data_IF_980745055786
#
_entry.id   IF_980745055786
#
_cell.length_a   1.000
_cell.length_b   1.000
_cell.length_c   1.000
_cell.angle_alpha   90.00
_cell.angle_beta   90.00
_cell.angle_gamma   90.00
#
_symmetry.space_group_name_H-M   'P 1'
#
loop_
_entity.id
_entity.type
_entity.pdbx_description
1 polymer ?
#
# COMPACT_ATOMS: atom_id res chain seq x y z
N UNK A 1 -20.37 -63.15 51.00
CA UNK A 1 -19.34 -63.04 51.31
C UNK A 1 -18.49 -61.96 50.48
N UNK A 2 -18.67 -60.36 50.41
CA UNK A 2 -17.61 -59.60 50.67
C UNK A 2 -16.35 -59.78 49.63
N UNK A 3 -15.84 -58.50 49.90
CA UNK A 3 -15.82 -57.05 48.88
C UNK A 3 -14.46 -56.26 48.15
N UNK A 4 -14.78 -55.10 47.94
CA UNK A 4 -13.55 -54.04 48.17
C UNK A 4 -12.65 -54.56 46.65
N UNK A 5 -12.05 -53.50 45.92
CA UNK A 5 -11.40 -52.53 46.24
C UNK A 5 -11.54 -51.41 44.58
N UNK A 6 -11.68 -49.86 44.79
CA UNK A 6 -11.40 -48.91 44.23
C UNK A 6 -9.91 -49.24 43.76
N UNK A 7 -9.57 -48.79 42.39
CA UNK A 7 -8.61 -48.54 41.99
C UNK A 7 -8.44 -47.67 41.00
N UNK A 8 -8.23 -46.42 41.22
CA UNK A 8 -7.61 -45.13 40.82
C UNK A 8 -7.81 -44.59 39.45
N UNK A 9 -8.20 -43.49 39.29
CA UNK A 9 -7.92 -42.54 38.18
C UNK A 9 -6.45 -41.88 37.78
N UNK A 10 -6.09 -41.92 37.48
CA UNK A 10 -4.78 -41.25 36.91
C UNK A 10 -5.19 -40.50 36.13
N UNK A 11 -5.64 -38.86 36.13
CA UNK A 11 -5.60 -37.81 35.77
C UNK A 11 -4.11 -37.53 35.75
N UNK A 12 -3.29 -37.46 34.32
CA UNK A 12 -2.07 -36.56 33.99
C UNK A 12 -2.59 -35.51 33.65
N UNK A 13 -3.35 -34.30 34.26
CA UNK A 13 -3.07 -33.30 33.44
C UNK A 13 -1.52 -33.03 33.41
N UNK A 14 -0.64 -32.47 31.83
CA UNK A 14 0.36 -32.01 31.68
C UNK A 14 -0.06 -30.06 31.71
N UNK A 15 0.63 -29.60 32.04
CA UNK A 15 0.74 -28.28 32.25
C UNK A 15 0.35 -27.41 31.54
N UNK A 16 -0.37 -25.96 31.26
CA UNK A 16 -0.44 -25.22 30.30
C UNK A 16 0.93 -24.55 29.56
N UNK A 17 1.16 -24.65 28.40
CA UNK A 17 2.28 -24.32 27.66
C UNK A 17 1.41 -23.75 26.39
N UNK A 18 1.73 -22.52 26.01
CA UNK A 18 0.86 -21.64 25.40
C UNK A 18 1.50 -22.05 23.43
N UNK A 19 1.47 -23.45 22.86
CA UNK A 19 1.24 -23.07 21.44
C UNK A 19 -0.08 -24.16 20.45
N UNK A 20 -0.64 -22.70 19.89
CA UNK A 20 -1.46 -23.11 18.94
C UNK A 20 -1.36 -24.04 18.13
N UNK A 21 -2.48 -25.27 18.38
CA UNK A 21 -2.28 -26.40 17.48
C UNK A 21 -3.25 -25.78 16.45
N UNK A 22 -2.93 -25.66 14.97
CA UNK A 22 -3.84 -25.31 14.00
C UNK A 22 -4.02 -26.31 13.96
N UNK A 23 -5.48 -26.97 14.29
CA UNK A 23 -6.57 -27.87 13.33
C UNK A 23 -7.10 -27.42 12.67
N UNK A 24 -5.82 -28.45 10.97
CA UNK A 24 -6.60 -28.16 9.87
C UNK A 24 -7.35 -29.22 9.91
N UNK A 25 -8.82 -29.52 10.35
CA UNK A 25 -9.58 -30.46 9.59
C UNK A 25 -9.53 -31.04 8.46
N UNK A 26 -8.07 -32.38 8.38
CA UNK A 26 -8.03 -32.50 6.98
C UNK A 26 -9.09 -33.96 6.85
N UNK A 27 -10.04 -33.55 6.37
CA UNK A 27 -11.10 -34.77 6.19
C UNK A 27 -10.18 -35.22 5.34
N UNK A 28 -9.38 -36.99 6.07
CA UNK A 28 -8.70 -37.87 5.38
C UNK A 28 -10.18 -38.42 4.37
N UNK A 29 -10.62 -38.35 2.91
CA UNK A 29 -10.97 -38.83 2.19
C UNK A 29 -10.35 -39.23 1.29
N UNK A 30 -9.51 -40.44 1.54
CA UNK A 30 -9.26 -41.64 0.83
C UNK A 30 -9.49 -41.71 -0.27
N UNK A 31 -9.50 -41.10 -1.05
CA UNK A 31 -9.79 -41.00 -3.33
C UNK A 31 -8.24 -41.60 -3.20
N UNK A 32 -8.07 -42.83 -3.55
CA UNK A 32 -7.05 -43.47 -4.45
C UNK A 32 -7.49 -42.91 -5.82
N UNK A 33 -6.22 -42.87 -6.39
CA UNK A 33 -6.30 -42.07 -7.99
C UNK A 33 -6.66 -41.19 -8.60
N UNK A 34 -5.39 -40.19 -8.58
CA UNK A 34 -5.14 -39.37 -9.83
C UNK A 34 -5.99 -39.06 -10.51
N UNK A 35 -5.60 -37.30 -10.58
CA UNK A 35 -5.99 -36.32 -11.22
C UNK A 35 -4.93 -34.41 -10.38
N UNK A 36 -4.09 -34.39 -10.66
CA UNK A 36 -3.64 -33.41 -10.11
C UNK A 36 -4.40 -31.41 -11.52
N UNK A 37 -5.18 -31.42 -10.38
CA UNK A 37 -6.26 -30.61 -11.28
C UNK A 37 -4.98 -29.25 -11.99
N UNK A 38 -5.20 -28.77 -13.14
CA UNK A 38 -4.04 -28.03 -13.42
C UNK A 38 -4.42 -26.87 -13.61
N UNK A 39 -5.10 -26.10 -12.41
CA UNK A 39 -5.45 -24.55 -12.95
C UNK A 39 -5.00 -23.37 -11.47
N UNK A 40 -4.34 -22.28 -12.12
CA UNK A 40 -4.09 -21.52 -10.81
C UNK A 40 -5.65 -21.30 -10.26
N UNK A 41 -5.75 -21.86 -9.25
CA UNK A 41 -7.30 -21.43 -8.66
C UNK A 41 -7.27 -19.96 -7.84
N UNK A 42 -7.30 -18.87 -8.66
CA UNK A 42 -7.19 -17.61 -8.45
C UNK A 42 -8.31 -17.25 -6.94
N UNK A 43 -7.44 -17.52 -5.15
CA UNK A 43 -8.40 -17.39 -4.45
C UNK A 43 -8.69 -15.79 -4.45
N UNK A 44 -10.05 -16.19 -4.27
CA UNK A 44 -10.95 -14.51 -4.60
C UNK A 44 -11.05 -14.43 -3.08
N UNK A 45 -11.32 -14.75 -2.05
CA UNK A 45 -11.71 -14.32 -0.79
C UNK A 45 -10.54 -15.09 0.20
N UNK A 46 -9.45 -14.50 0.69
CA UNK A 46 -8.90 -14.68 2.29
C UNK A 46 -10.13 -14.57 3.38
N UNK A 47 -10.50 -15.96 4.05
CA UNK A 47 -10.98 -15.53 4.92
C UNK A 47 -10.23 -15.61 6.32
N UNK A 48 -9.88 -15.05 7.75
CA UNK A 48 -9.27 -15.04 8.82
C UNK A 48 -10.23 -14.93 9.55
N UNK A 49 -10.34 -15.86 10.67
CA UNK A 49 -11.52 -16.04 11.62
C UNK A 49 -13.21 -16.00 11.53
N UNK A 50 -13.16 -16.16 9.91
CA UNK A 50 -14.98 -16.35 9.34
C UNK A 50 -15.50 -15.30 9.55
N UNK A 51 -14.78 -14.19 9.40
CA UNK A 51 -15.09 -12.64 9.36
C UNK A 51 -14.15 -12.19 7.45
N UNK A 52 -15.36 -11.99 6.78
CA UNK A 52 -14.74 -11.12 6.04
C UNK A 52 -14.15 -9.65 6.08
N UNK A 53 -13.11 -9.62 5.91
CA UNK A 53 -12.28 -7.86 5.62
C UNK A 53 -13.00 -7.03 4.83
N UNK A 54 -13.48 -6.08 5.41
CA UNK A 54 -13.96 -4.91 4.74
C UNK A 54 -12.69 -4.37 3.93
N UNK A 55 -13.56 -4.51 2.44
CA UNK A 55 -12.74 -3.60 1.13
C UNK A 55 -12.44 -2.34 1.85
N UNK A 56 -10.55 -2.25 1.76
CA UNK A 56 -10.08 -0.93 2.04
C UNK A 56 -10.78 0.14 1.32
N UNK A 57 -11.77 1.24 1.94
CA UNK A 57 -11.57 1.95 1.37
C UNK A 57 -10.99 3.31 1.40
N UNK A 58 -10.35 3.89 -0.33
CA UNK A 58 -9.56 5.07 -0.57
C UNK A 58 -10.05 6.27 0.25
N UNK A 59 -9.42 7.29 1.18
CA UNK A 59 -9.87 7.80 1.65
C UNK A 59 -9.82 9.20 0.91
N UNK A 60 -10.70 10.05 1.18
CA UNK A 60 -10.96 11.71 -0.23
C UNK A 60 -9.57 12.36 0.04
N UNK A 61 -9.42 12.98 -0.74
CA UNK A 61 -8.27 13.54 -1.03
C UNK A 61 -8.64 14.58 -1.53
N UNK A 62 -7.85 15.85 -1.12
CA UNK A 62 -8.22 17.07 -1.74
C UNK A 62 -7.82 17.49 -3.15
N UNK A 63 -8.63 17.83 -3.71
CA UNK A 63 -8.11 18.39 -5.14
C UNK A 63 -7.77 19.69 -5.60
N UNK A 64 -7.26 20.14 -5.58
CA UNK A 64 -6.88 21.86 -6.68
C UNK A 64 -6.55 21.55 -7.95
N UNK A 65 -6.74 22.70 -8.39
CA UNK A 65 -6.01 23.51 -9.26
C UNK A 65 -4.50 23.60 -9.61
N UNK A 66 -3.64 22.46 -10.31
CA UNK A 66 -2.05 22.78 -10.22
C UNK A 66 -1.57 23.27 -11.43
N UNK A 67 -0.69 24.01 -11.87
CA UNK A 67 -0.35 24.36 -12.95
C UNK A 67 0.87 23.14 -13.68
N UNK A 68 0.44 22.68 -14.63
CA UNK A 68 1.22 21.52 -15.09
C UNK A 68 2.03 21.95 -16.83
N UNK A 69 3.10 21.40 -17.05
CA UNK A 69 3.80 20.95 -18.18
C UNK A 69 3.05 20.17 -19.11
N UNK A 70 2.19 20.01 -20.30
CA UNK A 70 1.52 19.63 -20.96
C UNK A 70 2.20 18.81 -22.28
N UNK A 71 3.00 17.53 -22.52
CA UNK A 71 3.98 17.15 -23.60
C UNK A 71 2.67 17.70 -25.50
N UNK A 72 3.12 18.49 -25.74
CA UNK A 72 2.68 19.04 -27.70
C UNK A 72 2.64 18.30 -28.65
N UNK A 73 3.52 17.16 -28.27
CA UNK A 73 3.28 15.65 -28.95
C UNK A 73 2.25 14.80 -29.16
N UNK A 74 1.30 14.48 -30.05
CA UNK A 74 0.00 14.04 -29.88
C UNK A 74 0.37 12.78 -29.94
N UNK A 75 1.42 12.01 -29.92
CA UNK A 75 1.78 10.43 -29.54
C UNK A 75 1.97 10.71 -28.07
N UNK A 76 2.17 11.65 -27.19
CA UNK A 76 2.91 11.60 -25.57
C UNK A 76 1.98 12.55 -25.03
N UNK A 77 1.08 11.29 -24.10
CA UNK A 77 0.18 12.31 -23.19
C UNK A 77 0.61 12.78 -22.00
N UNK A 78 1.89 12.87 -22.08
CA UNK A 78 2.29 12.88 -20.37
C UNK A 78 2.69 14.82 -20.02
N UNK A 79 2.63 14.60 -18.78
CA UNK A 79 2.35 15.78 -17.65
C UNK A 79 3.28 15.68 -16.90
N UNK A 80 3.89 16.86 -16.19
CA UNK A 80 4.59 17.29 -15.06
C UNK A 80 4.09 18.39 -14.58
N UNK A 81 3.75 18.47 -12.82
CA UNK A 81 3.60 19.48 -12.23
C UNK A 81 5.07 20.68 -12.16
N UNK A 82 4.40 21.62 -12.55
CA UNK A 82 5.12 22.89 -13.10
C UNK A 82 6.30 23.56 -11.21
N UNK A 83 4.96 22.78 -10.16
CA UNK A 83 6.21 23.06 -8.97
C UNK A 83 6.99 22.05 -8.81
N UNK A 84 7.51 21.31 -9.43
CA UNK A 84 8.84 20.58 -9.47
C UNK A 84 9.60 20.49 -10.59
N UNK A 85 9.90 21.28 -11.01
CA UNK A 85 10.15 21.52 -12.48
C UNK A 85 11.64 22.64 -12.11
N UNK A 86 12.83 22.19 -12.46
CA UNK A 86 13.82 23.37 -12.14
C UNK A 86 13.71 24.36 -13.29
N UNK A 87 13.40 23.98 -14.57
CA UNK A 87 13.39 25.05 -15.33
C UNK A 87 12.30 25.85 -15.73
N UNK A 88 12.37 27.17 -16.46
CA UNK A 88 11.47 27.83 -16.85
C UNK A 88 9.86 27.08 -17.77
N UNK A 89 11.05 26.38 -19.08
CA UNK A 89 10.48 25.61 -20.04
C UNK A 89 10.98 24.39 -19.97
N UNK A 90 10.48 23.29 -19.20
CA UNK A 90 11.49 21.90 -19.77
C UNK A 90 11.16 21.05 -20.21
N UNK A 91 11.95 20.39 -21.07
CA UNK A 91 11.88 19.57 -22.09
C UNK A 91 10.63 18.00 -21.79
N UNK A 92 10.10 17.69 -21.94
CA UNK A 92 9.33 16.32 -21.79
C UNK A 92 10.28 14.95 -22.20
N UNK A 93 10.05 14.44 -20.38
CA UNK A 93 11.19 13.78 -19.66
C UNK A 93 10.72 12.15 -20.85
N UNK A 94 9.51 11.94 -21.56
CA UNK A 94 9.39 10.79 -22.11
C UNK A 94 9.33 10.73 -23.79
N UNK A 95 9.92 12.13 -24.19
CA UNK A 95 9.85 12.27 -25.67
C UNK A 95 10.66 13.58 -26.17
N UNK A 96 11.43 13.93 -24.80
CA UNK A 96 11.99 15.17 -25.42
C UNK A 96 11.49 16.80 -26.35
N UNK A 97 9.95 15.78 -26.41
CA UNK A 97 9.32 17.13 -26.89
C UNK A 97 9.42 18.10 -26.36
N UNK A 98 8.75 19.19 -26.88
CA UNK A 98 8.56 20.93 -26.01
C UNK A 98 7.32 20.81 -25.19
N UNK A 99 7.21 21.08 -24.24
CA UNK A 99 5.85 21.11 -23.32
C UNK A 99 5.35 22.41 -23.62
N UNK A 100 3.98 23.01 -22.76
CA UNK A 100 3.03 23.90 -23.28
C UNK A 100 2.61 23.89 -21.83
N UNK A 101 1.86 25.16 -21.45
CA UNK A 101 1.64 25.40 -20.30
C UNK A 101 -0.03 24.35 -20.07
N UNK A 102 -0.44 24.52 -19.15
CA UNK A 102 -1.59 23.99 -19.01
C UNK A 102 -1.78 23.68 -17.51
N UNK A 103 -3.68 23.77 -16.74
CA UNK A 103 -3.91 23.32 -15.62
C UNK A 103 -4.80 22.22 -15.55
N UNK A 104 -4.61 21.46 -14.53
CA UNK A 104 -5.24 20.17 -13.99
C UNK A 104 -5.81 20.05 -12.53
N UNK A 105 -6.88 19.51 -12.25
CA UNK A 105 -7.77 19.32 -10.87
C UNK A 105 -6.54 17.87 -10.40
N UNK A 106 -5.99 18.77 -9.37
CA UNK A 106 -4.92 17.50 -8.98
C UNK A 106 -4.67 17.37 -7.38
N UNK A 107 -4.80 15.93 -7.15
CA UNK A 107 -4.02 16.11 -5.08
C UNK A 107 -3.07 17.28 -5.02
N UNK A 108 -3.43 18.16 -3.74
CA UNK A 108 -2.41 19.26 -3.34
C UNK A 108 -1.15 17.72 -2.93
N UNK A 109 -0.21 18.58 -3.36
CA UNK A 109 1.49 18.16 -2.85
C UNK A 109 2.23 19.31 -2.54
N UNK A 110 2.81 18.97 -1.56
CA UNK A 110 3.79 20.20 -1.31
C UNK A 110 5.12 19.56 -1.38
N UNK A 111 6.10 20.56 -1.75
CA UNK A 111 7.43 20.29 -2.43
C UNK A 111 8.27 21.04 -1.77
N UNK A 112 8.21 20.14 -0.11
CA UNK A 112 9.38 20.73 0.53
C UNK A 112 10.67 21.36 0.05
N UNK A 113 11.47 20.65 -0.88
CA UNK A 113 12.26 21.29 -1.04
C UNK A 113 12.58 22.67 -1.57
N UNK A 114 11.75 22.55 -2.65
CA UNK A 114 11.76 23.90 -2.97
C UNK A 114 10.99 25.29 -1.96
N UNK A 115 10.26 24.60 -1.07
CA UNK A 115 9.74 25.72 0.24
C UNK A 115 11.25 26.07 0.88
N UNK A 116 11.88 25.19 1.48
CA UNK A 116 13.06 24.89 2.64
C UNK A 116 13.94 25.78 1.30
N UNK A 117 14.09 25.91 0.05
CA UNK A 117 14.88 26.56 -0.80
C UNK A 117 14.35 28.32 -0.78
N UNK A 118 13.72 28.27 -0.64
CA UNK A 118 13.09 29.38 -0.99
C UNK A 118 12.77 30.18 0.45
N UNK A 119 12.80 29.56 1.86
CA UNK A 119 12.75 29.97 3.30
C UNK A 119 14.44 30.84 3.42
N UNK A 120 15.28 29.77 2.81
CA UNK A 120 16.80 29.90 3.25
C UNK A 120 17.40 31.19 2.45
N UNK A 121 16.86 31.76 1.21
CA UNK A 121 17.18 32.46 0.57
C UNK A 121 16.50 33.91 1.32
N UNK A 122 15.12 34.17 1.52
CA UNK A 122 14.43 34.80 2.10
C UNK A 122 15.21 35.45 3.09
N UNK A 123 15.49 34.51 3.84
CA UNK A 123 16.71 34.76 5.29
C UNK A 123 17.85 35.69 5.19
N UNK A 124 18.59 34.96 4.03
CA UNK A 124 19.64 35.40 3.66
C UNK A 124 19.49 36.67 2.98
N UNK A 125 18.67 37.21 2.67
CA UNK A 125 18.23 38.01 1.79
C UNK A 125 17.98 39.41 2.91
N UNK A 126 16.86 38.86 3.63
CA UNK A 126 16.97 39.72 5.38
C UNK A 126 17.65 40.34 5.71
N UNK A 127 19.00 39.02 6.52
CA UNK A 127 19.99 39.73 7.05
C UNK A 127 21.17 40.30 6.34
N UNK A 128 20.98 40.62 4.81
CA UNK A 128 21.95 41.49 3.70
C UNK A 128 21.84 42.93 3.93
N UNK A 129 20.65 42.94 4.15
CA UNK A 129 20.19 44.40 4.30
C UNK A 129 19.80 45.53 5.88
N UNK A 130 21.47 44.77 6.51
CA UNK A 130 20.85 45.22 8.10
C UNK A 130 22.40 45.73 8.12
N UNK A 131 23.26 46.41 7.49
CA UNK A 131 24.24 46.59 7.01
C UNK A 131 24.06 47.92 6.19
#
# INVERSE_FOLDING_TARGET
MLPIREIRRRETTPPLGGGQTLRVAVHVICCERRRAFPFPLRIISIYKGGALLKPFKKPAVEEAETDVWQCSSSSCNSWIRANFTFNDEPACPLCGSATTKGTKMLPVIVNQAKELRQTENNWRKSHRNIL
#
